data_IF_772066190731
#
_entry.id   IF_772066190731
#
_cell.length_a   1.000
_cell.length_b   1.000
_cell.length_c   1.000
_cell.angle_alpha   90.00
_cell.angle_beta   90.00
_cell.angle_gamma   90.00
#
_symmetry.space_group_name_H-M   'P 1'
#
loop_
_entity.id
_entity.type
_entity.pdbx_description
1 polymer ?
#
# COMPACT_ATOMS: atom_id res chain seq x y z
N UNK A 1 -11.04 -62.83 54.02
CA UNK A 1 -10.34 -63.51 53.24
C UNK A 1 -9.18 -62.71 52.90
N UNK A 2 -7.74 -62.36 53.18
CA UNK A 2 -6.78 -62.04 52.16
C UNK A 2 -6.44 -62.32 51.31
N UNK A 3 -6.54 -61.65 49.97
CA UNK A 3 -5.28 -61.93 49.04
C UNK A 3 -4.60 -60.44 48.72
N UNK A 4 -3.61 -60.12 48.40
CA UNK A 4 -3.03 -58.97 48.26
C UNK A 4 -2.33 -58.99 47.55
N UNK A 5 -1.57 -57.85 46.37
CA UNK A 5 -0.39 -57.42 45.46
C UNK A 5 -0.12 -57.62 43.98
N UNK A 6 -0.23 -56.12 43.89
CA UNK A 6 0.73 -56.10 42.69
C UNK A 6 0.61 -56.29 41.54
N UNK A 7 -0.01 -55.04 40.50
CA UNK A 7 0.49 -54.29 38.98
C UNK A 7 0.51 -52.78 39.16
N UNK A 8 2.32 -52.82 39.27
CA UNK A 8 2.93 -51.67 38.67
C UNK A 8 1.99 -50.39 37.95
N UNK A 9 2.18 -49.12 38.68
CA UNK A 9 2.43 -48.15 37.89
C UNK A 9 2.57 -47.44 36.43
N UNK A 10 1.79 -47.49 36.01
CA UNK A 10 1.95 -46.33 34.69
C UNK A 10 1.83 -44.75 34.76
N UNK A 11 2.23 -44.05 34.59
CA UNK A 11 2.11 -42.45 34.57
C UNK A 11 2.50 -42.09 33.16
N UNK A 12 1.42 -42.11 32.55
CA UNK A 12 1.72 -41.29 30.83
C UNK A 12 1.40 -39.76 31.20
N UNK A 13 2.34 -38.96 31.62
CA UNK A 13 2.98 -37.68 30.84
C UNK A 13 2.91 -37.35 29.65
N UNK A 14 2.76 -36.43 28.87
CA UNK A 14 2.58 -36.11 27.67
C UNK A 14 4.33 -35.16 27.64
N UNK A 15 5.20 -35.90 26.80
CA UNK A 15 6.48 -35.52 26.39
C UNK A 15 6.59 -34.45 25.48
N UNK A 16 6.49 -33.36 26.07
CA UNK A 16 6.78 -32.46 25.56
C UNK A 16 8.14 -32.09 24.47
N UNK A 17 7.98 -32.86 23.38
CA UNK A 17 9.84 -32.99 22.74
C UNK A 17 9.76 -30.97 22.28
N UNK A 18 10.27 -30.41 23.30
CA UNK A 18 11.08 -28.87 22.69
C UNK A 18 11.91 -28.80 21.42
N UNK A 19 11.16 -28.29 20.56
CA UNK A 19 12.04 -27.72 19.07
C UNK A 19 12.99 -26.93 19.67
N UNK A 20 14.50 -27.53 19.90
CA UNK A 20 15.38 -26.53 20.10
C UNK A 20 16.61 -27.27 19.04
N UNK A 21 16.25 -27.19 18.10
CA UNK A 21 17.38 -27.85 17.32
C UNK A 21 17.59 -27.12 15.63
N UNK A 22 16.73 -26.30 15.34
CA UNK A 22 16.96 -25.63 13.93
C UNK A 22 17.09 -24.29 13.76
N UNK A 23 17.49 -23.58 14.73
CA UNK A 23 17.83 -21.85 14.39
C UNK A 23 19.28 -22.04 13.95
N UNK A 24 19.89 -22.95 13.86
CA UNK A 24 21.40 -22.82 13.72
C UNK A 24 21.51 -23.05 12.02
N UNK A 25 20.90 -24.13 11.93
CA UNK A 25 20.79 -24.47 10.16
C UNK A 25 19.88 -23.26 8.99
N UNK A 26 19.29 -22.60 9.93
CA UNK A 26 18.51 -21.64 9.18
C UNK A 26 19.04 -20.52 9.25
N UNK A 27 20.40 -20.18 10.51
CA UNK A 27 21.12 -18.81 10.13
C UNK A 27 22.10 -19.30 9.24
N UNK A 28 22.52 -20.91 9.19
CA UNK A 28 23.60 -20.85 7.79
C UNK A 28 22.62 -21.26 6.69
N UNK A 29 21.65 -21.58 6.12
CA UNK A 29 20.92 -20.87 5.32
C UNK A 29 20.71 -20.17 4.80
N UNK A 30 20.45 -19.22 5.63
CA UNK A 30 20.29 -17.35 5.42
C UNK A 30 21.62 -17.08 4.74
N UNK A 31 22.99 -17.59 5.43
CA UNK A 31 23.86 -16.82 5.32
C UNK A 31 24.91 -17.45 4.07
N UNK A 32 24.24 -18.51 3.40
CA UNK A 32 24.42 -19.26 2.51
C UNK A 32 23.30 -18.46 1.33
N UNK A 33 22.16 -18.45 1.55
CA UNK A 33 21.60 -17.82 0.46
C UNK A 33 21.84 -15.76 0.38
N UNK A 34 22.31 -15.52 0.99
CA UNK A 34 22.81 -13.81 0.88
C UNK A 34 24.45 -13.96 0.18
N UNK A 35 25.21 -14.96 0.64
CA UNK A 35 26.53 -14.95 -0.51
C UNK A 35 26.06 -15.01 -1.80
N UNK A 36 25.24 -16.54 -1.74
CA UNK A 36 24.34 -16.87 -3.67
C UNK A 36 23.79 -15.20 -4.03
N UNK A 37 23.05 -14.47 -3.52
CA UNK A 37 22.65 -13.49 -4.22
C UNK A 37 23.87 -12.12 -4.28
N UNK A 38 24.75 -11.98 -3.57
CA UNK A 38 26.07 -11.30 -3.26
C UNK A 38 26.87 -11.86 -4.97
N UNK A 39 26.61 -13.30 -5.06
CA UNK A 39 27.78 -13.24 -6.03
C UNK A 39 26.79 -13.26 -7.44
N UNK A 40 25.59 -13.28 -7.41
CA UNK A 40 24.62 -12.89 -7.98
C UNK A 40 24.70 -11.48 -9.15
N UNK A 41 24.66 -10.74 -7.91
CA UNK A 41 24.89 -9.14 -8.15
C UNK A 41 26.27 -8.83 -8.24
N UNK A 42 27.11 -9.16 -8.21
CA UNK A 42 28.38 -8.82 -8.32
C UNK A 42 29.57 -9.74 -9.32
N UNK A 43 29.02 -10.69 -9.99
CA UNK A 43 29.52 -11.75 -11.10
C UNK A 43 28.66 -11.73 -12.53
N UNK A 44 28.22 -10.35 -12.96
CA UNK A 44 27.82 -10.15 -13.99
C UNK A 44 29.06 -10.13 -14.80
N UNK A 45 29.76 -10.70 -15.69
CA UNK A 45 30.55 -10.86 -16.89
C UNK A 45 31.07 -12.38 -16.87
N UNK A 46 30.29 -13.18 -17.85
CA UNK A 46 31.27 -14.07 -19.21
C UNK A 46 30.10 -14.61 -20.14
N UNK A 47 30.01 -13.89 -20.86
CA UNK A 47 29.16 -14.08 -22.30
C UNK A 47 29.94 -15.48 -22.73
N UNK A 48 29.01 -16.58 -23.03
CA UNK A 48 29.83 -17.70 -24.33
C UNK A 48 29.53 -17.35 -25.63
N UNK A 49 30.65 -16.51 -25.91
CA UNK A 49 30.08 -16.58 -27.91
C UNK A 49 30.17 -17.89 -28.22
N UNK A 50 28.67 -18.16 -28.85
CA UNK A 50 28.70 -19.34 -29.80
C UNK A 50 28.36 -19.07 -30.84
N UNK A 51 29.48 -19.05 -32.12
CA UNK A 51 29.27 -19.01 -33.43
C UNK A 51 28.59 -20.30 -34.08
N UNK A 52 27.70 -20.03 -34.75
CA UNK A 52 27.68 -21.33 -36.48
C UNK A 52 26.43 -22.08 -36.04
N UNK A 53 25.84 -22.46 -36.81
CA UNK A 53 25.47 -22.08 -38.37
C UNK A 53 24.35 -22.93 -39.47
N UNK A 54 23.72 -22.35 -39.95
CA UNK A 54 22.99 -23.25 -41.16
C UNK A 54 21.10 -23.48 -40.45
N UNK A 55 20.36 -23.17 -41.44
CA UNK A 55 20.17 -23.42 -42.59
C UNK A 55 18.74 -22.97 -43.39
N UNK A 56 18.38 -22.84 -43.84
CA UNK A 56 17.25 -23.28 -45.09
C UNK A 56 15.56 -22.80 -45.05
N UNK A 57 14.69 -22.20 -45.15
CA UNK A 57 13.28 -22.74 -45.82
C UNK A 57 12.71 -21.00 -46.26
N UNK A 58 13.03 -20.41 -47.07
CA UNK A 58 11.81 -20.51 -48.45
C UNK A 58 10.61 -20.30 -47.87
N UNK A 59 10.05 -19.45 -49.28
CA UNK A 59 8.67 -18.37 -49.79
C UNK A 59 8.18 -17.22 -48.95
N UNK A 60 8.07 -15.93 -49.46
CA UNK A 60 7.43 -15.60 -50.83
C UNK A 60 5.88 -15.31 -49.38
N UNK A 61 5.58 -13.96 -50.04
CA UNK A 61 5.00 -13.03 -50.67
C UNK A 61 5.05 -11.48 -50.33
N UNK A 62 5.24 -10.71 -51.21
CA UNK A 62 5.06 -9.28 -50.94
C UNK A 62 3.52 -9.21 -51.20
N UNK A 63 2.89 -8.38 -50.18
CA UNK A 63 1.61 -8.12 -50.38
C UNK A 63 1.36 -6.42 -49.58
N UNK A 64 1.68 -5.68 -51.02
CA UNK A 64 1.84 -4.61 -50.73
C UNK A 64 0.18 -4.01 -50.55
N UNK A 65 -0.65 -3.01 -50.21
CA UNK A 65 -1.64 -1.85 -50.45
C UNK A 65 -1.53 -0.85 -49.55
N UNK A 66 -1.73 0.23 -50.73
CA UNK A 66 -1.57 1.60 -49.63
C UNK A 66 -3.03 2.41 -49.70
N UNK A 67 -2.60 3.57 -48.71
CA UNK A 67 -3.25 4.92 -48.87
C UNK A 67 -5.10 4.98 -48.62
N UNK A 68 -5.05 6.02 -47.75
CA UNK A 68 -5.90 7.76 -48.47
C UNK A 68 -7.01 7.27 -47.02
N UNK A 69 -7.14 8.26 -45.58
CA UNK A 69 -8.14 9.24 -45.68
C UNK A 69 -7.57 9.75 -44.60
N UNK A 70 -7.42 11.29 -45.05
CA UNK A 70 -6.77 12.86 -44.91
C UNK A 70 -8.15 13.36 -43.69
N UNK A 71 -8.30 14.36 -43.16
CA UNK A 71 -8.29 15.65 -42.61
C UNK A 71 -9.48 15.39 -40.91
N UNK A 72 -9.76 15.75 -40.04
CA UNK A 72 -10.15 16.86 -39.47
C UNK A 72 -9.77 17.50 -38.82
N UNK A 73 -9.03 18.87 -38.82
CA UNK A 73 -8.49 19.79 -37.65
C UNK A 73 -9.99 20.07 -37.08
N UNK A 74 -10.30 20.45 -35.79
CA UNK A 74 -11.28 21.27 -35.72
C UNK A 74 -11.15 21.45 -34.31
N UNK A 75 -10.63 22.56 -33.75
CA UNK A 75 -10.66 23.50 -32.80
C UNK A 75 -12.02 23.53 -31.43
N UNK A 76 -10.53 23.16 -30.63
CA UNK A 76 -11.30 23.80 -29.26
C UNK A 76 -9.89 24.14 -28.09
N UNK A 77 -9.43 25.17 -28.83
CA UNK A 77 -8.75 26.44 -28.25
C UNK A 77 -9.63 27.02 -26.97
N UNK A 78 -10.27 26.17 -26.05
CA UNK A 78 -10.79 26.56 -24.89
C UNK A 78 -9.66 26.69 -23.99
N UNK A 79 -9.07 28.29 -23.25
CA UNK A 79 -8.49 28.02 -22.27
C UNK A 79 -8.90 27.21 -21.31
N UNK A 80 -8.30 25.77 -21.44
CA UNK A 80 -9.08 24.95 -20.35
C UNK A 80 -8.25 25.02 -19.02
N UNK A 81 -6.97 25.58 -19.31
CA UNK A 81 -5.93 25.43 -18.00
C UNK A 81 -6.18 26.10 -16.73
N UNK A 82 -7.38 26.39 -16.22
CA UNK A 82 -7.45 26.78 -14.76
C UNK A 82 -8.41 25.75 -14.14
N UNK A 83 -9.23 25.53 -14.94
CA UNK A 83 -10.54 24.24 -14.49
C UNK A 83 -9.80 22.86 -14.29
N UNK A 84 -9.38 22.16 -16.03
CA UNK A 84 -8.68 21.40 -15.91
C UNK A 84 -7.45 20.97 -14.69
N UNK A 85 -6.88 22.23 -14.31
CA UNK A 85 -5.85 21.92 -13.54
C UNK A 85 -5.87 21.78 -12.05
N UNK A 86 -6.97 22.25 -11.83
CA UNK A 86 -7.93 22.07 -10.70
C UNK A 86 -8.24 20.97 -10.35
N UNK A 87 -8.95 19.96 -11.06
CA UNK A 87 -9.06 18.81 -11.04
C UNK A 87 -8.29 17.80 -11.25
N UNK A 88 -7.46 17.88 -11.68
CA UNK A 88 -6.30 17.08 -12.17
C UNK A 88 -5.02 17.07 -10.62
N UNK A 89 -5.01 17.88 -9.98
CA UNK A 89 -4.01 17.50 -8.68
C UNK A 89 -2.67 17.84 -9.47
N UNK A 90 -2.61 19.02 -10.37
CA UNK A 90 -1.52 19.25 -10.90
C UNK A 90 -0.53 20.20 -10.09
N UNK A 91 -1.24 21.02 -8.98
CA UNK A 91 -0.74 21.93 -8.34
C UNK A 91 -0.09 21.27 -7.25
N UNK A 92 -0.42 20.15 -6.39
CA UNK A 92 0.07 19.42 -5.58
C UNK A 92 1.33 18.28 -6.25
N UNK A 93 1.25 17.96 -7.59
CA UNK A 93 1.87 17.02 -7.98
C UNK A 93 3.59 17.89 -8.12
N UNK A 94 3.74 19.37 -8.86
CA UNK A 94 4.23 20.21 -8.36
C UNK A 94 5.16 20.46 -7.72
N UNK A 95 4.76 21.05 -6.30
CA UNK A 95 4.80 21.04 -5.04
C UNK A 95 5.79 19.92 -4.67
N UNK A 96 5.18 18.59 -4.59
CA UNK A 96 5.46 17.93 -3.99
C UNK A 96 7.52 17.34 -5.12
N UNK A 97 7.25 17.28 -6.42
CA UNK A 97 8.08 17.27 -6.92
C UNK A 97 9.79 17.69 -6.74
N UNK A 98 8.85 19.64 -6.43
CA UNK A 98 9.90 20.13 -6.27
C UNK A 98 10.41 19.96 -4.69
N UNK A 99 9.81 19.91 -3.62
CA UNK A 99 10.38 19.17 -2.33
C UNK A 99 11.13 18.10 -2.43
N UNK A 100 11.15 17.00 -3.38
CA UNK A 100 11.45 15.91 -3.53
C UNK A 100 12.72 16.55 -3.59
N UNK A 101 12.69 17.01 -5.19
CA UNK A 101 13.93 17.39 -5.47
C UNK A 101 14.90 18.15 -4.54
N UNK A 102 14.43 19.62 -3.71
CA UNK A 102 15.52 20.31 -2.70
C UNK A 102 16.66 19.01 -2.27
N UNK A 103 16.09 17.78 -1.56
CA UNK A 103 17.05 16.80 -0.76
C UNK A 103 17.13 17.19 0.42
N UNK A 104 16.63 18.44 0.81
CA UNK A 104 16.77 18.40 2.31
C UNK A 104 15.60 17.78 3.03
N UNK A 105 15.50 17.68 4.57
CA UNK A 105 14.55 17.39 5.05
C UNK A 105 13.38 17.83 5.06
N UNK A 106 12.56 17.21 4.59
CA UNK A 106 11.08 18.35 4.30
C UNK A 106 10.26 18.57 5.47
N UNK A 107 9.28 19.96 5.73
CA UNK A 107 9.13 19.78 6.85
C UNK A 107 7.97 19.81 6.53
N UNK A 108 7.19 18.54 7.13
CA UNK A 108 5.80 17.85 6.89
C UNK A 108 4.83 19.18 7.08
N UNK A 109 4.58 19.67 8.09
CA UNK A 109 4.17 20.66 9.02
C UNK A 109 3.50 21.91 8.10
N UNK A 110 4.28 22.32 7.07
CA UNK A 110 4.14 23.42 5.98
C UNK A 110 3.70 22.68 5.17
N UNK A 111 3.92 21.12 4.70
CA UNK A 111 3.01 20.20 3.39
C UNK A 111 1.44 20.29 3.90
N UNK A 112 1.62 19.81 5.01
CA UNK A 112 0.09 20.04 5.78
C UNK A 112 -0.61 21.29 5.73
N UNK A 113 0.23 22.17 6.21
CA UNK A 113 -0.65 23.61 5.55
C UNK A 113 -0.78 24.12 4.65
N UNK A 114 -0.50 23.60 3.46
CA UNK A 114 -0.32 23.87 2.05
C UNK A 114 -1.64 23.27 1.60
N UNK A 115 -2.08 21.74 1.78
CA UNK A 115 -2.70 21.09 1.86
C UNK A 115 -4.21 21.35 2.81
N UNK A 116 -4.04 22.45 3.86
CA UNK A 116 -5.34 22.66 4.46
C UNK A 116 -5.42 23.91 3.40
N UNK A 117 -4.66 24.83 2.87
CA UNK A 117 -5.32 25.87 1.76
C UNK A 117 -5.60 25.47 1.19
N UNK A 118 -5.16 24.24 0.00
CA UNK A 118 -5.69 23.69 -1.15
C UNK A 118 -7.48 23.30 -0.87
N UNK A 119 -7.34 22.86 0.61
CA UNK A 119 -8.74 22.24 1.05
C UNK A 119 -9.76 23.68 1.28
N UNK A 120 -9.13 24.96 1.82
CA UNK A 120 -10.08 26.16 1.86
C UNK A 120 -10.30 26.66 0.13
N UNK A 121 -9.30 26.34 -0.74
CA UNK A 121 -9.41 26.78 -2.05
C UNK A 121 -10.30 25.98 -3.13
N UNK A 122 -10.71 25.00 -2.33
CA UNK A 122 -12.05 23.83 -3.33
C UNK A 122 -11.00 22.88 -4.21
N UNK A 123 -9.82 23.07 -4.10
CA UNK A 123 -8.58 22.17 -4.52
C UNK A 123 -8.64 20.97 -3.94
N UNK A 124 -9.25 20.27 -3.69
CA UNK A 124 -9.63 18.96 -3.55
C UNK A 124 -8.80 18.10 -3.32
N UNK A 125 -8.19 17.61 -4.74
CA UNK A 125 -7.77 16.69 -5.26
C UNK A 125 -6.19 17.04 -5.04
N UNK A 126 -5.39 18.15 -5.15
CA UNK A 126 -4.51 19.07 -4.82
C UNK A 126 -4.27 18.50 -3.02
N UNK A 127 -5.12 19.08 -2.24
CA UNK A 127 -5.22 18.60 -0.59
C UNK A 127 -5.26 17.25 -0.79
N UNK A 128 -5.85 16.22 -1.02
CA UNK A 128 -5.25 14.61 -0.95
C UNK A 128 -4.35 14.39 -1.21
N UNK A 129 -3.56 14.75 -2.33
CA UNK A 129 -2.42 14.53 -2.64
C UNK A 129 -1.32 14.80 -1.69
N UNK A 130 -1.77 16.02 -1.50
CA UNK A 130 -0.50 16.71 -0.10
C UNK A 130 -0.86 16.12 1.33
N UNK A 131 -2.22 15.78 1.52
CA UNK A 131 -2.12 14.69 2.94
C UNK A 131 -1.80 13.68 2.83
N UNK A 132 -1.68 12.49 2.19
CA UNK A 132 -1.18 11.74 1.50
C UNK A 132 0.06 11.85 2.01
N UNK A 133 1.16 12.79 0.27
CA UNK A 133 2.25 12.79 0.48
C UNK A 133 2.79 12.74 2.09
N UNK A 134 2.14 13.63 3.02
CA UNK A 134 3.11 13.97 4.52
C UNK A 134 2.19 12.97 4.85
N UNK A 135 1.49 12.03 5.76
CA UNK A 135 0.97 10.88 6.05
C UNK A 135 1.95 9.59 6.11
N UNK A 136 2.61 9.59 4.49
CA UNK A 136 3.23 8.27 3.82
C UNK A 136 5.09 8.95 4.80
N UNK A 137 5.00 10.32 5.02
CA UNK A 137 6.41 10.68 5.81
C UNK A 137 6.40 10.67 7.16
N UNK A 138 5.04 10.10 7.53
CA UNK A 138 4.67 10.18 9.24
C UNK A 138 3.97 11.21 9.77
N UNK A 139 3.28 12.33 9.18
CA UNK A 139 3.04 13.34 9.74
C UNK A 139 1.71 13.12 10.30
N UNK A 140 0.79 12.66 11.24
CA UNK A 140 0.07 12.53 12.13
C UNK A 140 -1.06 12.98 11.97
N UNK A 141 -1.53 14.14 11.74
CA UNK A 141 -2.58 15.06 11.40
C UNK A 141 -2.90 14.59 9.79
N UNK A 142 -1.94 14.27 9.22
CA UNK A 142 -2.43 14.05 7.78
C UNK A 142 -3.06 12.70 7.59
N UNK A 143 -2.20 11.92 8.82
CA UNK A 143 -2.82 10.50 8.60
C UNK A 143 -4.11 10.55 9.40
N UNK A 144 -4.53 11.56 9.96
CA UNK A 144 -5.68 11.74 10.54
C UNK A 144 -6.93 12.08 9.78
N UNK A 145 -6.82 12.98 8.92
CA UNK A 145 -7.62 13.04 7.59
C UNK A 145 -7.82 12.44 6.50
N UNK A 146 -6.90 11.70 6.40
CA UNK A 146 -7.03 10.80 5.49
C UNK A 146 -7.81 9.45 5.83
N UNK A 147 -7.67 8.98 7.36
CA UNK A 147 -8.26 8.46 8.26
C UNK A 147 -10.35 8.82 8.17
N UNK A 148 -9.94 9.82 8.40
CA UNK A 148 -11.44 10.56 8.44
C UNK A 148 -12.17 10.69 7.28
N UNK A 149 -11.33 10.92 5.90
CA UNK A 149 -11.76 10.68 4.70
C UNK A 149 -12.15 9.51 4.09
N UNK A 150 -11.63 8.65 4.53
CA UNK A 150 -12.15 6.91 4.41
C UNK A 150 -13.36 6.63 5.35
N UNK A 151 -13.40 7.09 6.44
CA UNK A 151 -14.13 6.78 7.25
C UNK A 151 -15.64 6.65 7.27
N UNK A 152 -16.41 5.92 6.74
CA UNK A 152 -17.79 6.18 6.55
C UNK A 152 -18.53 6.64 7.16
N UNK A 153 -18.56 6.95 8.59
CA UNK A 153 -19.66 7.65 9.67
C UNK A 153 -18.95 9.22 9.59
N UNK A 154 -17.18 9.57 9.34
CA UNK A 154 -16.90 10.55 9.93
C UNK A 154 -16.58 11.38 7.93
N UNK A 155 -17.09 10.67 6.99
CA UNK A 155 -16.41 11.37 5.84
C UNK A 155 -17.48 12.33 5.64
N UNK A 156 -17.16 13.68 5.15
CA UNK A 156 -17.52 14.40 4.02
C UNK A 156 -17.71 13.84 3.15
N UNK A 157 -18.85 13.29 2.03
CA UNK A 157 -18.64 13.20 0.62
C UNK A 157 -17.75 14.42 0.21
N UNK A 158 -16.74 13.56 -0.13
CA UNK A 158 -15.07 14.15 -1.18
C UNK A 158 -16.09 13.23 -2.58
N UNK A 159 -17.00 13.96 -3.07
CA UNK A 159 -17.49 13.77 -4.22
C UNK A 159 -16.22 13.17 -5.33
N UNK A 160 -16.23 12.36 -5.75
CA UNK A 160 -14.86 12.57 -7.01
C UNK A 160 -13.26 12.23 -6.50
N UNK A 161 -13.24 11.93 -5.21
CA UNK A 161 -11.81 11.79 -4.61
C UNK A 161 -11.49 10.81 -3.95
N UNK A 162 -12.68 9.99 -3.57
CA UNK A 162 -12.99 8.97 -2.75
C UNK A 162 -13.82 8.20 -3.40
N UNK A 163 -14.38 6.97 -4.19
CA UNK A 163 -15.42 6.63 -4.71
C UNK A 163 -15.93 5.99 -3.88
N UNK A 164 -15.30 5.34 -2.62
CA UNK A 164 -15.73 4.73 -1.39
C UNK A 164 -15.68 4.74 -0.29
N UNK A 165 -15.96 5.25 0.83
CA UNK A 165 -15.28 4.94 1.99
C UNK A 165 -15.40 3.57 2.76
N UNK A 166 -14.31 3.32 3.25
CA UNK A 166 -13.76 1.86 3.49
C UNK A 166 -13.61 1.93 5.01
N UNK A 167 -13.84 0.75 5.78
CA UNK A 167 -13.21 0.57 7.28
C UNK A 167 -11.70 0.47 7.15
N UNK A 168 -11.20 -0.48 6.21
CA UNK A 168 -10.10 -1.05 6.32
C UNK A 168 -8.73 0.15 6.01
N UNK A 169 -9.21 0.50 5.19
CA UNK A 169 -8.18 1.92 5.13
C UNK A 169 -8.25 3.16 6.03
N UNK A 170 -9.37 3.32 6.48
CA UNK A 170 -9.81 4.28 8.07
C UNK A 170 -8.50 3.58 8.52
N UNK A 171 -9.08 2.45 9.11
CA UNK A 171 -8.16 1.74 10.41
C UNK A 171 -6.78 1.96 10.29
N UNK A 172 -6.06 1.75 8.40
CA UNK A 172 -5.18 1.68 8.09
C UNK A 172 -4.24 3.34 8.51
N UNK A 173 -4.91 4.28 8.30
CA UNK A 173 -4.72 6.06 8.38
C UNK A 173 -4.86 6.60 9.50
N UNK A 174 -5.75 5.81 10.53
CA UNK A 174 -5.77 6.11 11.80
C UNK A 174 -4.95 5.72 13.13
N UNK A 175 -4.20 4.43 12.45
CA UNK A 175 -3.02 3.27 12.86
C UNK A 175 -1.78 4.61 13.23
N UNK A 176 -1.48 4.84 11.24
CA UNK A 176 -0.83 5.71 11.24
C UNK A 176 -0.31 6.88 12.17
N UNK A 177 -1.89 7.46 12.02
CA UNK A 177 -1.67 8.26 12.63
C UNK A 177 -1.62 8.53 14.52
N UNK A 178 -2.32 7.75 15.19
CA UNK A 178 -1.83 7.27 16.48
C UNK A 178 -0.21 6.79 16.55
N UNK A 179 0.01 6.16 15.67
CA UNK A 179 1.68 6.07 15.61
C UNK A 179 2.40 7.49 15.52
N UNK A 180 2.16 8.16 14.89
CA UNK A 180 2.48 9.37 14.85
C UNK A 180 2.01 10.21 16.22
N UNK A 181 1.38 10.19 16.76
CA UNK A 181 1.13 10.37 18.23
C UNK A 181 0.00 11.50 18.71
N UNK A 182 -0.93 11.41 17.53
CA UNK A 182 -2.01 11.65 16.97
C UNK A 182 -3.38 11.63 18.32
N UNK A 183 -3.44 12.06 19.18
CA UNK A 183 -4.37 11.55 20.43
C UNK A 183 -5.42 11.40 20.21
N UNK A 184 -6.37 11.85 19.11
CA UNK A 184 -7.58 11.89 18.28
C UNK A 184 -7.32 10.67 17.61
N UNK A 185 -6.73 9.81 16.98
CA UNK A 185 -6.71 8.72 16.61
C UNK A 185 -7.15 7.52 16.81
N UNK A 186 -6.63 7.35 18.46
CA UNK A 186 -6.85 6.29 19.38
C UNK A 186 -8.68 5.95 19.20
N UNK A 187 -8.83 7.07 19.92
CA UNK A 187 -10.53 7.43 20.29
C UNK A 187 -11.26 7.31 18.96
N UNK A 188 -10.75 7.56 17.58
CA UNK A 188 -11.41 7.18 16.51
C UNK A 188 -11.08 5.25 16.05
N UNK A 189 -9.69 5.17 16.17
CA UNK A 189 -9.78 3.69 15.93
C UNK A 189 -10.56 2.85 16.96
N UNK A 190 -10.85 3.51 18.22
CA UNK A 190 -11.90 2.60 18.76
C UNK A 190 -13.59 2.53 18.37
N UNK A 191 -13.46 3.58 17.78
CA UNK A 191 -15.17 3.92 17.62
C UNK A 191 -15.46 2.91 16.16
N UNK A 192 -14.64 3.28 15.18
CA UNK A 192 -14.15 2.44 13.72
C UNK A 192 -14.58 0.79 14.37
N UNK A 193 -13.44 0.25 15.27
CA UNK A 193 -14.18 -0.97 15.85
C UNK A 193 -15.23 -1.19 16.23
N UNK A 194 -15.71 -0.44 17.00
CA UNK A 194 -17.25 -0.73 17.42
C UNK A 194 -18.17 -0.60 16.46
N UNK A 195 -17.87 0.47 15.19
CA UNK A 195 -18.84 0.33 14.12
C UNK A 195 -19.11 -1.14 13.37
N UNK A 196 -17.43 -1.34 12.93
CA UNK A 196 -17.00 -2.67 12.38
C UNK A 196 -17.87 -3.82 13.19
N UNK A 197 -17.59 -4.33 14.08
CA UNK A 197 -18.06 -5.25 15.08
C UNK A 197 -19.70 -4.90 15.25
N UNK A 198 -20.23 -3.93 15.17
CA UNK A 198 -22.09 -3.94 15.02
C UNK A 198 -22.26 -4.32 13.41
N UNK A 199 -21.74 -3.80 12.39
CA UNK A 199 -22.04 -4.14 11.06
C UNK A 199 -21.80 -5.67 10.57
N UNK A 200 -20.81 -6.32 11.11
CA UNK A 200 -20.39 -7.93 11.48
C UNK A 200 -21.59 -8.65 12.34
N UNK A 201 -22.11 -7.77 13.15
CA UNK A 201 -23.14 -8.95 14.06
C UNK A 201 -24.64 -8.85 13.28
N UNK A 202 -24.27 -7.43 12.32
CA UNK A 202 -25.87 -7.51 11.24
C UNK A 202 -25.71 -8.34 10.03
N UNK A 203 -24.67 -9.23 9.77
CA UNK A 203 -23.85 -10.22 8.76
C UNK A 203 -23.27 -9.27 7.71
N UNK A 204 -22.43 -8.58 7.95
CA UNK A 204 -22.25 -7.52 6.76
C UNK A 204 -20.74 -8.60 6.55
N UNK A 205 -20.09 -9.02 5.92
CA UNK A 205 -19.60 -10.45 5.20
C UNK A 205 -18.12 -9.54 5.23
N UNK A 206 -17.82 -8.15 4.88
CA UNK A 206 -16.70 -7.31 4.73
C UNK A 206 -16.22 -6.54 6.10
N UNK A 207 -17.34 -6.58 6.98
CA UNK A 207 -17.26 -6.34 8.54
C UNK A 207 -16.48 -7.54 9.40
N UNK A 208 -17.45 -8.42 8.40
CA UNK A 208 -16.70 -9.69 9.46
C UNK A 208 -15.34 -10.69 9.03
N UNK A 209 -15.21 -9.80 7.80
CA UNK A 209 -13.65 -10.24 7.30
C UNK A 209 -12.67 -9.44 7.95
N UNK A 210 -12.80 -7.95 8.13
CA UNK A 210 -12.29 -7.21 8.98
C UNK A 210 -11.78 -7.44 10.38
N UNK A 211 -13.03 -7.79 10.73
CA UNK A 211 -11.80 -8.10 12.60
C UNK A 211 -11.32 -9.42 12.38
N UNK A 212 -11.52 -10.41 11.98
CA UNK A 212 -10.63 -11.68 11.96
C UNK A 212 -8.88 -11.11 11.63
N UNK A 213 -9.06 -10.13 10.75
CA UNK A 213 -7.89 -9.24 10.27
C UNK A 213 -7.45 -8.27 11.28
N UNK A 214 -8.02 -8.23 12.35
CA UNK A 214 -7.47 -6.78 13.70
C UNK A 214 -7.28 -7.56 14.85
N UNK A 215 -7.45 -9.30 14.79
CA UNK A 215 -7.32 -10.17 15.47
C UNK A 215 -5.78 -10.62 16.17
#
# INVERSE_FOLDING_TARGET
MRVDLHRTKSKHEPRELRQEGNRKWVRVSLWVMIIALVSWYFLGDTQPKSDNQTQSGESSTAFRVPLTAQETEKSSSISTLPFTSMINGKQARDIIKDLRAQGEKINLDDVFRRAEQFKSEGMMVDAHLMYFFSARQGHADSAMVLGTMYDPEHTLKAVGIIDEPNWGQAHKWYLRAAEGGNQAAKKRLQYLREQVEHAAAEGDPEASRLILQWQ
#
